data_IF_417775486193
#
_entry.id   IF_417775486193
#
_cell.length_a   1.000
_cell.length_b   1.000
_cell.length_c   1.000
_cell.angle_alpha   90.00
_cell.angle_beta   90.00
_cell.angle_gamma   90.00
#
_symmetry.space_group_name_H-M   'P 1'
#
loop_
_entity.id
_entity.type
_entity.pdbx_description
1 polymer ?
#
# COMPACT_ATOMS: atom_id res chain seq x y z
N UNK A 1 -22.51 3.95 3.14
CA UNK A 1 -22.18 1.95 3.30
C UNK A 1 -21.80 1.94 4.37
N UNK A 2 -21.75 0.77 5.30
CA UNK A 2 -21.06 0.84 6.23
C UNK A 2 -20.43 -1.16 6.16
N UNK A 3 -19.65 -1.36 5.03
CA UNK A 3 -19.02 -2.37 4.15
C UNK A 3 -18.23 -3.02 5.70
N UNK A 4 -17.33 -1.59 6.63
CA UNK A 4 -16.31 -2.31 7.17
C UNK A 4 -16.97 -2.33 8.85
N UNK A 5 -18.52 -1.57 9.21
CA UNK A 5 -19.01 -1.94 10.51
C UNK A 5 -18.22 -3.13 11.30
N UNK A 6 -17.30 -2.36 12.66
CA UNK A 6 -17.16 -3.56 13.63
C UNK A 6 -15.56 -3.95 13.18
N UNK A 7 -14.74 -4.09 11.81
CA UNK A 7 -13.84 -4.75 11.13
C UNK A 7 -12.77 -3.68 11.70
N UNK A 8 -11.62 -4.40 12.69
CA UNK A 8 -10.36 -3.91 12.55
C UNK A 8 -9.17 -3.88 11.57
N UNK A 9 -8.68 -2.27 11.08
CA UNK A 9 -7.97 -2.51 10.14
C UNK A 9 -6.81 -1.61 10.06
N UNK A 10 -5.56 -2.26 10.32
CA UNK A 10 -4.27 -1.59 10.10
C UNK A 10 -3.98 -1.39 8.63
N UNK A 11 -3.59 0.07 8.87
CA UNK A 11 -3.05 0.76 8.01
C UNK A 11 -1.40 1.41 7.63
N UNK A 12 -0.43 0.81 7.43
CA UNK A 12 0.82 1.28 7.09
C UNK A 12 1.13 2.44 5.86
N UNK A 13 2.03 3.22 6.13
CA UNK A 13 2.17 4.90 5.79
C UNK A 13 0.89 5.83 5.68
N UNK A 14 0.02 5.73 6.87
CA UNK A 14 -1.38 5.97 7.27
C UNK A 14 -0.98 7.59 7.20
N UNK A 15 -0.46 8.74 7.36
CA UNK A 15 0.66 9.46 7.60
C UNK A 15 0.12 10.61 6.38
N UNK A 16 -0.10 10.19 5.09
CA UNK A 16 -0.40 10.90 3.76
C UNK A 16 -0.29 10.21 2.72
N UNK A 17 -0.91 10.95 1.91
CA UNK A 17 -0.91 10.06 0.65
C UNK A 17 -2.00 8.95 0.37
N UNK A 18 -1.47 7.91 -0.07
CA UNK A 18 -2.89 6.77 -0.24
C UNK A 18 -3.06 5.97 1.05
N UNK A 19 -1.86 6.08 1.76
CA UNK A 19 -2.52 5.42 3.02
C UNK A 19 -3.75 6.46 4.08
N UNK A 20 -3.30 7.62 3.72
CA UNK A 20 -4.13 8.23 4.59
C UNK A 20 -5.55 8.60 3.79
N UNK A 21 -5.58 8.53 2.54
CA UNK A 21 -6.97 8.17 1.25
C UNK A 21 -7.63 6.94 1.96
N UNK A 22 -6.75 6.04 1.88
CA UNK A 22 -7.35 4.68 2.18
C UNK A 22 -8.22 4.86 4.06
N UNK A 23 -7.02 5.52 4.85
CA UNK A 23 -7.67 5.56 5.89
C UNK A 23 -9.27 6.18 6.55
N UNK A 24 -9.31 7.15 5.80
CA UNK A 24 -10.42 7.76 5.90
C UNK A 24 -11.36 7.21 5.09
N UNK A 25 -11.16 6.22 3.95
CA UNK A 25 -12.19 5.45 3.04
C UNK A 25 -13.07 4.50 3.73
N UNK A 26 -11.71 3.98 5.12
CA UNK A 26 -12.34 2.83 6.14
C UNK A 26 -13.07 3.62 6.97
N UNK A 27 -12.57 4.70 7.77
CA UNK A 27 -13.24 5.41 8.94
C UNK A 27 -14.75 6.06 8.19
N UNK A 28 -14.81 6.28 7.06
CA UNK A 28 -16.14 6.61 6.53
C UNK A 28 -17.55 5.65 6.03
N UNK A 29 -16.58 4.23 6.18
CA UNK A 29 -16.99 3.24 5.77
C UNK A 29 -17.86 2.06 7.47
N UNK A 30 -17.53 2.59 8.42
CA UNK A 30 -17.67 2.27 9.69
C UNK A 30 -16.46 1.21 10.26
N UNK A 31 -15.57 1.38 9.88
CA UNK A 31 -13.88 0.75 10.72
C UNK A 31 -13.76 1.46 11.61
N UNK A 32 -12.95 0.38 12.76
CA UNK A 32 -12.37 0.61 13.39
C UNK A 32 -10.45 1.00 12.75
N UNK A 33 -10.12 1.83 12.73
CA UNK A 33 -8.63 2.33 12.03
C UNK A 33 -7.55 2.51 12.87
N UNK A 34 -6.44 1.45 12.80
CA UNK A 34 -4.97 2.04 13.37
C UNK A 34 -4.43 2.26 12.44
N UNK A 35 -4.18 3.21 12.33
CA UNK A 35 -2.73 4.54 11.63
C UNK A 35 -1.59 4.15 12.03
N UNK A 36 -0.71 3.73 11.08
CA UNK A 36 0.23 3.36 11.51
C UNK A 36 1.89 4.08 10.65
N UNK A 37 2.58 4.93 11.21
CA UNK A 37 3.87 5.83 10.41
C UNK A 37 4.97 5.94 11.79
N UNK A 38 5.68 6.46 11.23
CA UNK A 38 7.30 7.22 12.31
C UNK A 38 6.46 8.48 12.84
N UNK A 39 5.50 9.08 11.96
CA UNK A 39 5.77 10.59 12.77
C UNK A 39 4.25 10.93 12.74
N UNK A 40 4.41 10.97 14.10
CA UNK A 40 3.09 11.08 15.06
C UNK A 40 2.31 11.80 14.42
N UNK A 41 2.56 13.18 14.72
CA UNK A 41 1.99 14.45 13.99
C UNK A 41 1.21 14.45 13.03
N UNK A 42 1.86 13.42 11.47
CA UNK A 42 1.21 13.37 10.29
C UNK A 42 0.23 12.50 10.87
N UNK A 43 -0.05 11.26 11.37
CA UNK A 43 -0.80 10.19 11.99
C UNK A 43 -2.20 11.27 12.74
N UNK A 44 -1.53 11.76 13.52
CA UNK A 44 -2.77 12.41 14.93
C UNK A 44 -3.79 13.58 13.95
N UNK A 45 -2.83 14.22 12.84
CA UNK A 45 -4.21 14.80 11.48
C UNK A 45 -4.51 13.94 10.38
N UNK A 46 -4.29 12.90 10.58
CA UNK A 46 -5.17 11.79 9.77
C UNK A 46 -6.38 11.15 10.79
N UNK A 47 -6.18 11.27 11.90
CA UNK A 47 -6.99 10.93 13.01
C UNK A 47 -8.06 11.82 13.39
N UNK A 48 -7.33 13.07 13.01
CA UNK A 48 -9.00 14.02 13.42
C UNK A 48 -9.97 13.90 12.67
N UNK A 49 -9.69 13.49 11.20
CA UNK A 49 -10.49 13.22 10.40
C UNK A 49 -11.66 11.47 10.61
N UNK A 50 -10.81 10.49 11.68
CA UNK A 50 -11.61 9.42 12.03
C UNK A 50 -12.07 9.11 13.11
N UNK A 51 -12.89 9.29 13.85
CA UNK A 51 -13.40 9.17 14.64
C UNK A 51 -13.31 8.07 14.95
N UNK A 52 -12.21 7.87 16.69
CA UNK A 52 -12.31 6.95 17.24
C UNK A 52 -10.54 5.99 16.81
N UNK A 53 -9.62 6.22 15.49
CA UNK A 53 -8.88 5.83 14.61
C UNK A 53 -7.82 5.70 16.30
N UNK A 54 -7.29 4.56 16.56
CA UNK A 54 -5.84 4.28 16.86
C UNK A 54 -4.82 4.78 16.44
N UNK A 55 -3.74 5.65 17.15
CA UNK A 55 -2.32 5.77 16.00
C UNK A 55 -1.38 5.05 16.88
N UNK A 56 -0.67 4.87 16.08
CA UNK A 56 0.76 3.90 16.85
C UNK A 56 2.10 4.66 15.77
N UNK A 57 2.78 5.25 16.49
CA UNK A 57 4.31 5.54 15.87
C UNK A 57 5.06 4.55 16.03
N UNK A 58 5.56 3.99 14.59
CA UNK A 58 6.35 2.29 14.74
C UNK A 58 7.01 2.59 13.17
N UNK A 59 8.23 2.15 13.60
CA UNK A 59 8.72 1.99 12.22
C UNK A 59 8.66 0.00 11.57
N UNK A 60 7.85 -0.11 10.93
CA UNK A 60 7.66 -1.41 10.15
C UNK A 60 8.41 -2.31 9.19
N UNK A 61 9.58 -1.50 9.44
CA UNK A 61 11.31 -2.01 8.89
C UNK A 61 12.03 -2.42 10.22
N UNK A 62 11.12 -2.74 11.12
CA UNK A 62 11.89 -3.63 12.66
C UNK A 62 10.64 -4.46 13.50
N UNK A 63 11.39 -5.29 13.81
CA UNK A 63 10.73 -6.19 14.18
C UNK A 63 9.99 -5.79 15.86
N UNK A 64 10.51 -4.68 16.69
CA UNK A 64 9.92 -4.23 18.02
C UNK A 64 8.93 -3.18 17.80
N UNK A 65 9.35 -2.28 16.16
CA UNK A 65 7.84 -1.86 15.44
C UNK A 65 6.71 -2.20 15.50
N UNK A 66 7.02 -3.69 14.66
CA UNK A 66 6.20 -4.23 14.27
C UNK A 66 4.85 -4.98 15.41
N UNK A 67 6.13 -5.61 16.22
CA UNK A 67 5.14 -5.80 17.94
C UNK A 67 4.21 -4.58 18.31
N UNK A 68 4.77 -4.07 18.05
CA UNK A 68 4.18 -2.62 18.94
C UNK A 68 3.03 -2.26 18.17
N UNK A 69 2.97 -2.48 16.87
CA UNK A 69 1.94 -2.37 16.32
C UNK A 69 0.71 -3.29 16.30
N UNK A 70 1.05 -4.65 16.35
CA UNK A 70 0.26 -5.90 16.44
C UNK A 70 -0.02 -5.75 18.18
N UNK A 71 0.55 -5.56 19.21
CA UNK A 71 -0.03 -5.94 20.41
C UNK A 71 -0.72 -4.58 20.97
N UNK A 72 -0.09 -3.34 20.40
CA UNK A 72 -1.34 -2.08 20.11
C UNK A 72 -2.72 -2.36 19.81
N UNK A 73 -2.85 -2.82 18.81
CA UNK A 73 -4.28 -3.08 17.56
C UNK A 73 -5.25 -4.48 18.54
N UNK A 74 -4.14 -5.10 19.16
CA UNK A 74 -4.83 -6.15 19.49
C UNK A 74 -5.78 -5.73 21.08
N UNK A 75 -4.85 -4.99 21.66
CA UNK A 75 -4.80 -4.53 23.09
C UNK A 75 -6.25 -3.47 23.28
N UNK A 76 -6.22 -2.71 22.07
CA UNK A 76 -7.27 -1.97 21.66
C UNK A 76 -8.77 -2.11 21.03
N UNK A 77 -8.60 -3.36 20.27
CA UNK A 77 -9.67 -3.72 19.59
C UNK A 77 -9.76 -5.42 19.34
N UNK A 78 -8.94 -6.22 20.14
CA UNK A 78 -9.25 -7.28 20.21
C UNK A 78 -9.25 -8.24 19.15
N UNK A 79 -8.51 -7.68 17.87
CA UNK A 79 -8.63 -8.95 16.65
C UNK A 79 -8.22 -8.01 15.29
N UNK A 80 -7.84 -7.93 14.82
CA UNK A 80 -7.21 -7.77 13.32
C UNK A 80 -8.12 -8.32 12.10
N UNK A 81 -9.03 -7.93 11.12
CA UNK A 81 -9.30 -8.41 9.92
C UNK A 81 -9.15 -7.59 8.93
N UNK A 82 -8.44 -6.92 8.84
CA UNK A 82 -7.82 -6.37 7.34
C UNK A 82 -6.01 -5.87 7.50
N UNK A 83 -5.26 -6.08 6.91
CA UNK A 83 -3.78 -5.59 7.38
C UNK A 83 -3.44 -4.58 6.03
N UNK A 84 -3.29 -3.23 5.59
CA UNK A 84 -2.79 -2.86 4.42
C UNK A 84 -1.68 -2.28 4.27
N UNK A 85 -0.98 -3.09 3.89
CA UNK A 85 0.71 -2.86 3.45
C UNK A 85 1.08 -1.54 2.38
N UNK A 86 0.67 -0.69 2.89
CA UNK A 86 1.27 0.30 2.42
C UNK A 86 2.33 1.77 2.42
N UNK A 87 3.10 1.10 3.58
CA UNK A 87 3.98 1.96 4.09
C UNK A 87 5.45 1.88 2.96
N UNK A 88 6.16 2.62 2.13
CA UNK A 88 7.26 2.88 1.69
C UNK A 88 7.78 3.88 1.30
N UNK A 89 9.05 3.70 0.49
CA UNK A 89 9.80 4.71 0.09
C UNK A 89 10.29 4.42 -0.82
N UNK A 90 10.97 5.27 -2.03
CA UNK A 90 11.24 5.65 -3.40
C UNK A 90 12.44 6.30 -2.95
N UNK A 91 13.95 6.31 -3.13
CA UNK A 91 15.10 6.53 -3.59
C UNK A 91 15.27 6.24 -5.02
N UNK A 92 15.39 7.15 -5.93
CA UNK A 92 16.19 7.15 -7.28
C UNK A 92 17.05 7.48 -7.57
N UNK A 93 17.90 6.58 -8.55
CA UNK A 93 19.12 6.24 -8.52
C UNK A 93 19.74 5.59 -9.45
N UNK A 94 20.31 5.47 -10.67
CA UNK A 94 20.56 4.73 -11.78
C UNK A 94 21.81 3.69 -10.98
N UNK A 95 22.20 2.58 -11.87
CA UNK A 95 22.91 1.34 -10.95
C UNK A 95 24.20 1.83 -10.72
N UNK A 96 24.81 2.72 -11.33
CA UNK A 96 26.51 3.17 -11.19
C UNK A 96 26.11 4.05 -9.91
N UNK A 97 24.90 4.31 -9.33
CA UNK A 97 25.19 5.23 -8.61
C UNK A 97 23.92 5.24 -6.98
N UNK A 98 23.62 3.74 -7.33
CA UNK A 98 22.69 3.05 -5.88
C UNK A 98 23.16 3.05 -4.87
N UNK A 99 23.65 3.62 -3.64
CA UNK A 99 24.27 3.19 -2.74
C UNK A 99 24.07 2.35 -1.95
N UNK A 100 24.83 1.33 -1.15
CA UNK A 100 24.11 0.27 -0.52
C UNK A 100 23.38 0.88 0.36
N UNK A 101 23.25 1.65 1.39
CA UNK A 101 22.29 2.09 2.33
C UNK A 101 21.13 2.61 1.83
N UNK A 102 20.75 2.86 0.69
CA UNK A 102 19.54 3.29 -0.20
C UNK A 102 18.98 2.16 -0.17
N UNK A 103 19.69 1.55 -0.72
CA UNK A 103 18.86 -0.08 -1.31
C UNK A 103 18.79 -0.65 -0.24
N UNK A 104 19.79 -1.20 0.77
CA UNK A 104 19.30 -1.97 2.02
C UNK A 104 18.02 -1.26 3.15
N UNK A 105 17.80 0.01 2.54
CA UNK A 105 16.65 0.95 3.29
C UNK A 105 15.41 0.29 2.68
N UNK A 106 15.73 0.58 1.35
CA UNK A 106 14.20 0.57 0.44
C UNK A 106 13.62 -1.22 0.58
N UNK A 107 14.67 -1.88 0.75
CA UNK A 107 14.24 -3.48 0.55
C UNK A 107 13.54 -3.30 2.16
N UNK A 108 14.56 -2.88 2.60
CA UNK A 108 13.75 -3.05 4.33
C UNK A 108 12.44 -2.55 5.09
N UNK A 109 12.28 -1.61 3.91
CA UNK A 109 10.86 -0.73 4.37
C UNK A 109 9.95 -1.50 3.41
N UNK A 110 10.23 -1.68 2.39
CA UNK A 110 9.03 -1.90 1.15
C UNK A 110 9.13 -3.50 0.68
N UNK A 111 9.60 -4.31 1.10
CA UNK A 111 9.86 -5.75 1.17
C UNK A 111 9.34 -6.41 2.48
N UNK A 112 11.07 -6.46 3.72
CA UNK A 112 10.95 -7.34 4.83
C UNK A 112 10.05 -6.74 5.86
N UNK A 113 9.38 -5.01 5.47
CA UNK A 113 8.67 -4.95 6.61
C UNK A 113 7.17 -4.97 6.52
N UNK A 114 6.89 -5.30 4.89
CA UNK A 114 5.55 -5.73 4.41
C UNK A 114 5.52 -7.28 5.02
N UNK A 115 6.41 -8.24 5.05
CA UNK A 115 6.69 -9.84 5.20
C UNK A 115 6.48 -9.64 6.90
N UNK A 116 7.28 -8.72 7.90
CA UNK A 116 7.13 -8.93 9.27
C UNK A 116 5.95 -8.29 9.51
N UNK A 117 5.54 -7.40 9.11
CA UNK A 117 4.19 -7.02 9.12
C UNK A 117 2.36 -8.05 8.94
N UNK A 118 2.90 -9.34 7.96
CA UNK A 118 2.40 -9.94 7.25
C UNK A 118 2.15 -10.95 8.46
N UNK A 119 3.43 -11.68 8.64
CA UNK A 119 3.91 -12.66 9.52
C UNK A 119 3.15 -12.30 11.04
N UNK A 120 2.96 -11.03 11.44
CA UNK A 120 2.89 -10.74 12.61
C UNK A 120 1.35 -10.87 13.17
N UNK A 121 0.78 -10.51 12.16
CA UNK A 121 -0.98 -10.24 11.80
C UNK A 121 -1.58 -11.49 11.01
N UNK A 122 -0.91 -12.38 10.93
CA UNK A 122 -1.39 -14.07 10.19
C UNK A 122 -2.04 -14.42 11.03
N UNK A 123 -1.94 -14.61 12.24
CA UNK A 123 -2.48 -15.85 13.16
C UNK A 123 -3.92 -15.02 13.48
N UNK A 124 -4.22 -13.57 13.72
CA UNK A 124 -5.36 -12.97 13.78
C UNK A 124 -5.81 -12.42 12.14
N UNK A 125 -5.33 -12.84 11.28
CA UNK A 125 -6.06 -12.56 9.95
C UNK A 125 -6.56 -14.33 9.84
N UNK A 126 -6.16 -14.98 10.35
CA UNK A 126 -7.00 -16.04 10.14
C UNK A 126 -8.13 -16.99 10.79
N UNK A 127 -7.51 -16.20 11.95
CA UNK A 127 -8.78 -16.58 13.11
C UNK A 127 -10.21 -15.24 12.38
N UNK A 128 -10.03 -14.50 11.71
CA UNK A 128 -11.25 -13.47 11.26
C UNK A 128 -11.76 -13.63 9.99
N UNK A 129 -10.41 -14.55 9.01
CA UNK A 129 -11.44 -15.17 7.79
C UNK A 129 -10.63 -13.54 6.64
N UNK A 130 -10.13 -12.93 7.61
CA UNK A 130 -9.79 -11.45 6.86
C UNK A 130 -8.65 -11.33 5.80
N UNK A 131 -8.14 -9.96 5.49
CA UNK A 131 -7.61 -9.76 4.51
C UNK A 131 -6.40 -8.71 4.67
N UNK A 132 -5.27 -8.87 3.51
CA UNK A 132 -4.22 -8.71 3.54
C UNK A 132 -4.39 -7.67 1.98
N UNK A 133 -4.24 -6.70 1.80
CA UNK A 133 -3.86 -5.74 0.49
C UNK A 133 -2.57 -4.94 0.42
N UNK A 134 -2.11 -5.31 0.01
CA UNK A 134 -0.33 -4.75 -0.36
C UNK A 134 -0.90 -3.87 -1.43
N UNK A 135 0.10 -2.54 -1.14
CA UNK A 135 0.91 -1.55 -2.23
C UNK A 135 1.53 -2.04 -2.90
N UNK A 136 1.68 -2.42 -4.13
CA UNK A 136 2.58 -2.96 -4.90
C UNK A 136 3.12 -1.45 -5.87
N UNK A 137 3.37 -1.18 -7.42
CA UNK A 137 3.20 -0.44 -8.18
C UNK A 137 3.50 -0.72 -9.98
N UNK A 138 3.04 -0.07 -10.83
CA UNK A 138 3.40 -0.42 -12.07
C UNK A 138 4.70 -1.33 -12.03
N UNK A 139 5.76 -0.29 -11.11
CA UNK A 139 7.41 -0.75 -10.89
C UNK A 139 7.69 -2.22 -10.44
N UNK A 140 6.46 -2.71 -9.77
CA UNK A 140 6.55 -4.22 -9.70
C UNK A 140 5.96 -5.06 -10.72
N UNK A 141 5.47 -4.58 -11.51
CA UNK A 141 5.02 -5.48 -12.91
C UNK A 141 5.51 -5.08 -13.96
N UNK A 142 6.43 -4.03 -14.34
CA UNK A 142 7.78 -3.79 -15.11
C UNK A 142 8.76 -3.59 -14.63
N UNK A 143 9.25 -2.48 -15.41
CA UNK A 143 10.71 -1.76 -14.86
C UNK A 143 10.51 -0.10 -15.23
N UNK A 144 11.18 0.61 -14.50
CA UNK A 144 11.20 1.84 -14.54
C UNK A 144 12.58 2.52 -14.58
N UNK A 145 13.10 3.48 -15.59
CA UNK A 145 14.26 4.07 -15.58
C UNK A 145 14.73 4.79 -14.00
N UNK A 146 15.91 4.34 -13.18
CA UNK A 146 16.50 4.86 -12.73
C UNK A 146 15.99 4.76 -11.11
N UNK A 147 15.31 3.05 -10.50
CA UNK A 147 14.35 3.07 -10.32
C UNK A 147 14.48 1.69 -9.08
N UNK A 148 16.21 1.20 -9.36
CA UNK A 148 16.37 0.08 -8.86
C UNK A 148 15.72 -1.07 -8.08
N UNK A 149 16.44 -0.04 -6.79
CA UNK A 149 15.84 -0.40 -5.39
C UNK A 149 14.19 -0.99 -5.54
N UNK A 150 13.41 0.02 -5.66
CA UNK A 150 12.27 0.63 -5.93
C UNK A 150 11.53 -0.71 -6.57
N UNK A 151 11.93 -0.56 -7.70
CA UNK A 151 11.63 -2.06 -8.50
C UNK A 151 11.71 -3.34 -8.05
N UNK A 152 12.82 -3.50 -7.60
CA UNK A 152 13.08 -4.71 -6.66
C UNK A 152 12.32 -4.81 -5.49
N UNK A 153 12.17 -4.24 -5.05
CA UNK A 153 11.24 -4.13 -3.93
C UNK A 153 9.50 -4.47 -4.34
N UNK A 154 9.57 -3.59 -5.44
CA UNK A 154 7.62 -4.17 -5.59
C UNK A 154 7.36 -5.10 -6.34
N UNK A 155 8.17 -5.73 -7.42
CA UNK A 155 8.32 -6.85 -7.50
C UNK A 155 8.39 -8.26 -6.96
N UNK A 156 8.93 -8.23 -5.93
CA UNK A 156 9.40 -8.78 -5.11
C UNK A 156 7.59 -8.69 -3.85
N UNK A 157 6.92 -7.48 -3.55
CA UNK A 157 5.86 -7.46 -3.10
C UNK A 157 4.67 -7.95 -4.11
N UNK A 158 4.83 -7.82 -5.36
CA UNK A 158 4.04 -8.67 -6.35
C UNK A 158 4.08 -10.34 -7.14
N UNK A 159 5.32 -10.28 -6.23
CA UNK A 159 5.08 -12.02 -6.18
C UNK A 159 5.02 -12.47 -4.83
N UNK A 160 5.36 -12.16 -3.65
CA UNK A 160 4.61 -12.29 -2.38
C UNK A 160 3.15 -12.43 -2.30
N UNK A 161 2.73 -11.34 -3.15
CA UNK A 161 1.03 -11.52 -2.96
C UNK A 161 0.75 -12.75 -3.44
N UNK A 162 1.20 -13.46 -4.73
CA UNK A 162 1.04 -14.70 -5.17
C UNK A 162 1.16 -15.83 -4.73
N UNK A 163 2.46 -15.53 -4.02
CA UNK A 163 2.97 -16.86 -2.99
C UNK A 163 1.84 -17.09 -1.87
N UNK A 164 1.69 -15.99 -0.90
CA UNK A 164 0.68 -15.86 -0.07
C UNK A 164 -0.58 -16.00 -0.10
N UNK A 165 -1.29 -16.06 -1.73
CA UNK A 165 -2.51 -16.04 -1.85
C UNK A 165 -2.62 -17.36 -1.46
N UNK A 166 -1.54 -18.70 -2.70
CA UNK A 166 -1.54 -19.76 -1.90
C UNK A 166 -1.85 -20.47 -0.73
N UNK A 167 -1.21 -19.99 0.00
CA UNK A 167 -0.07 -20.33 1.77
C UNK A 167 -1.73 -19.87 2.32
N UNK A 168 -2.27 -19.24 2.02
CA UNK A 168 -3.85 -19.03 2.72
C UNK A 168 -4.64 -19.55 2.88
N UNK A 169 -3.83 -21.28 2.17
CA UNK A 169 -5.21 -22.17 2.16
C UNK A 169 -6.29 -22.33 2.41
N UNK A 170 -6.85 -22.72 3.32
CA UNK A 170 -8.87 -22.74 3.74
C UNK A 170 -9.08 -21.77 4.60
N UNK A 171 -8.00 -20.95 5.22
CA UNK A 171 -8.69 -19.94 6.24
C UNK A 171 -9.31 -18.76 6.08
N UNK A 172 -9.80 -18.98 4.76
CA UNK A 172 -10.81 -17.54 3.99
C UNK A 172 -9.65 -16.44 4.16
N UNK A 173 -8.93 -16.22 4.29
CA UNK A 173 -7.66 -15.29 4.14
C UNK A 173 -7.62 -15.27 2.58
N UNK A 174 -7.88 -13.52 2.14
CA UNK A 174 -7.32 -13.74 0.86
C UNK A 174 -6.38 -12.39 0.74
N UNK A 175 -5.42 -12.03 -0.37
CA UNK A 175 -4.57 -11.98 -0.04
C UNK A 175 -4.11 -11.18 -1.56
N UNK A 176 -4.19 -9.26 -1.91
CA UNK A 176 -4.41 -8.56 -3.15
C UNK A 176 -3.15 -7.65 -2.82
N UNK A 177 -2.89 -7.41 -4.00
CA UNK A 177 -2.63 -5.80 -4.51
C UNK A 177 -2.80 -5.16 -5.18
N UNK A 178 -2.84 -3.40 -5.09
CA UNK A 178 -2.86 -2.50 -5.89
C UNK A 178 -1.35 -2.13 -6.99
N UNK A 179 -1.63 -1.74 -8.16
CA UNK A 179 -0.56 -1.28 -7.94
C UNK A 179 -0.41 -0.18 -9.25
N UNK A 180 -0.47 1.16 -8.26
CA UNK A 180 -0.73 2.01 -8.74
C UNK A 180 0.25 2.82 -10.14
N UNK A 181 0.15 3.82 -10.63
CA UNK A 181 1.30 4.56 -11.42
C UNK A 181 1.60 6.25 -10.66
N UNK A 182 2.14 7.10 -11.09
CA UNK A 182 1.92 8.31 -10.91
C UNK A 182 0.50 8.50 -9.75
N UNK A 183 0.91 8.80 -8.69
CA UNK A 183 -0.29 9.41 -7.56
C UNK A 183 0.14 10.66 -7.16
N UNK A 184 -0.62 11.67 -7.03
CA UNK A 184 -0.69 12.99 -6.30
C UNK A 184 -0.37 12.62 -4.76
N UNK A 185 1.42 12.57 -4.67
CA UNK A 185 1.12 12.33 -3.09
C UNK A 185 2.87 13.20 -2.77
N UNK A 186 3.33 13.33 -1.54
CA UNK A 186 4.31 13.87 -1.04
C UNK A 186 5.68 13.17 -1.55
N UNK A 187 5.30 11.81 -2.24
CA UNK A 187 6.55 11.03 -2.82
C UNK A 187 7.04 11.02 -4.25
N UNK A 188 5.44 11.83 -4.98
CA UNK A 188 5.71 12.06 -6.52
C UNK A 188 5.85 13.87 -6.70
N UNK A 189 5.82 14.37 -5.53
CA UNK A 189 5.86 15.64 -5.68
C UNK A 189 7.06 16.26 -6.79
N UNK A 190 7.96 15.68 -6.28
CA UNK A 190 8.86 16.38 -7.95
C UNK A 190 8.76 15.49 -9.28
N UNK A 191 7.86 15.54 -8.96
CA UNK A 191 7.12 14.36 -10.61
C UNK A 191 6.40 15.54 -10.91
N UNK A 192 5.19 15.40 -9.96
CA UNK A 192 3.97 16.25 -10.40
C UNK A 192 4.67 18.20 -10.29
N UNK A 193 5.25 18.41 -9.71
CA UNK A 193 5.86 20.04 -9.55
C UNK A 193 6.97 20.46 -10.85
N UNK A 194 7.17 19.23 -11.73
CA UNK A 194 8.22 19.21 -12.63
C UNK A 194 6.95 19.74 -14.46
N UNK A 195 6.23 20.01 -14.62
CA UNK A 195 5.67 20.20 -16.02
C UNK A 195 6.42 19.21 -17.30
N UNK A 196 7.73 19.53 -17.18
CA UNK A 196 8.15 18.96 -18.43
C UNK A 196 7.89 17.48 -18.19
N UNK A 197 8.74 17.03 -17.11
CA UNK A 197 8.87 15.41 -16.53
C UNK A 197 7.17 15.08 -16.55
N UNK A 198 5.99 15.90 -15.81
CA UNK A 198 4.32 15.52 -15.88
C UNK A 198 3.55 15.34 -17.02
N UNK A 199 4.48 16.26 -18.00
CA UNK A 199 4.14 15.99 -19.60
C UNK A 199 4.22 15.39 -19.92
N UNK A 200 4.96 14.31 -19.93
CA UNK A 200 5.80 12.90 -20.21
C UNK A 200 5.13 11.91 -19.72
N UNK A 201 4.61 11.83 -18.35
CA UNK A 201 3.91 11.00 -17.69
C UNK A 201 2.31 11.24 -17.87
N UNK A 202 1.67 12.25 -18.57
CA UNK A 202 0.32 12.08 -19.06
C UNK A 202 0.29 12.01 -20.55
N UNK A 203 1.62 11.88 -21.05
CA UNK A 203 1.81 11.54 -22.65
C UNK A 203 1.36 9.79 -22.45
N UNK A 204 1.79 9.15 -21.41
CA UNK A 204 2.04 7.52 -21.34
C UNK A 204 0.64 7.24 -20.29
N UNK A 205 0.09 7.72 -19.44
CA UNK A 205 -0.97 7.53 -19.01
C UNK A 205 -2.39 8.06 -19.70
N UNK A 206 -3.17 6.58 -20.57
CA UNK A 206 -4.51 7.25 -20.92
C UNK A 206 -5.47 8.27 -20.87
N UNK A 207 -5.53 7.86 -19.54
CA UNK A 207 -6.69 9.16 -19.04
C UNK A 207 -6.05 10.60 -18.67
N UNK A 208 -4.76 10.34 -19.10
CA UNK A 208 -3.75 12.12 -19.25
C UNK A 208 -3.41 13.03 -18.05
N UNK A 209 -3.77 12.35 -16.93
CA UNK A 209 -3.44 12.96 -15.09
C UNK A 209 -2.31 11.39 -14.45
N UNK A 210 -2.31 12.21 -13.45
CA UNK A 210 -2.08 11.23 -11.82
C UNK A 210 -3.38 10.92 -11.46
N UNK A 211 -3.15 9.70 -11.13
CA UNK A 211 -4.40 9.47 -9.78
C UNK A 211 -4.08 10.06 -8.49
N UNK A 212 -5.44 10.42 -8.38
CA UNK A 212 -5.78 11.34 -7.15
C UNK A 212 -5.72 10.14 -5.84
N UNK A 213 -5.20 10.41 -4.32
CA UNK A 213 -4.93 9.17 -3.47
C UNK A 213 -5.95 8.29 -3.51
N UNK A 214 -7.11 9.05 -3.26
CA UNK A 214 -8.72 8.58 -3.24
C UNK A 214 -8.91 7.98 -3.96
N UNK A 215 -8.59 7.83 -5.23
CA UNK A 215 -8.77 6.65 -6.06
C UNK A 215 -8.10 5.60 -6.00
N UNK A 216 -6.71 5.73 -5.44
CA UNK A 216 -5.72 4.36 -4.89
C UNK A 216 -6.90 3.67 -3.84
N UNK A 217 -6.90 4.21 -2.87
CA UNK A 217 -7.82 4.08 -1.29
C UNK A 217 -8.84 3.86 -1.54
N UNK A 218 -9.59 3.77 -2.58
CA UNK A 218 -11.40 3.44 -2.90
C UNK A 218 -11.02 1.65 -3.66
N UNK A 219 -9.73 1.93 -4.28
CA UNK A 219 -9.46 0.21 -4.84
C UNK A 219 -9.41 -0.98 -4.03
N UNK A 220 -8.32 -0.34 -2.35
CA UNK A 220 -7.97 -0.67 -1.54
C UNK A 220 -9.36 -1.29 -0.72
N UNK A 221 -9.87 0.14 -0.49
CA UNK A 221 -11.31 -0.86 0.36
C UNK A 221 -11.94 -1.91 -0.53
N UNK A 222 -12.43 -1.75 -1.65
CA UNK A 222 -12.87 -2.65 -2.68
C UNK A 222 -11.94 -4.10 -2.44
N UNK A 223 -11.03 -4.07 -2.75
CA UNK A 223 -10.41 -5.39 -2.37
C UNK A 223 -10.31 -6.01 -1.23
N UNK A 224 -10.49 -5.21 -0.15
CA UNK A 224 -10.72 -5.72 1.53
C UNK A 224 -12.10 -5.80 1.48
N UNK A 225 -12.79 -5.41 0.81
CA UNK A 225 -14.71 -5.49 1.22
C UNK A 225 -15.02 -7.00 0.75
N UNK A 226 -16.36 -7.35 1.32
CA UNK A 226 -16.67 -8.77 0.69
C UNK A 226 -17.60 -8.56 -0.66
N UNK A 227 -17.04 -7.50 -1.19
CA UNK A 227 -17.34 -7.32 -2.80
C UNK A 227 -16.32 -8.19 -3.67
N UNK A 228 -15.17 -8.14 -3.27
CA UNK A 228 -14.07 -8.67 -3.75
C UNK A 228 -13.56 -10.32 -3.00
N UNK A 229 -15.19 -10.92 -2.31
CA UNK A 229 -14.93 -12.38 -1.69
C UNK A 229 -14.71 -13.08 -2.42
N UNK A 230 -14.32 -13.29 -4.33
CA UNK A 230 -13.75 -13.90 -4.77
C UNK A 230 -12.41 -13.56 -5.32
N UNK A 231 -11.89 -12.57 -5.14
CA UNK A 231 -11.16 -11.87 -5.76
C UNK A 231 -9.61 -12.26 -4.89
N UNK A 232 -8.40 -13.17 -5.05
CA UNK A 232 -7.23 -13.55 -4.30
C UNK A 232 -6.23 -13.43 -5.02
N UNK A 233 -5.14 -13.42 -4.84
CA UNK A 233 -3.67 -13.53 -5.57
C UNK A 233 -3.52 -12.23 -6.83
N UNK A 234 -4.56 -11.51 -6.93
CA UNK A 234 -4.58 -10.35 -7.96
C UNK A 234 -3.32 -9.21 -7.40
N UNK A 235 -2.81 -8.94 -8.56
CA UNK A 235 -1.72 -7.62 -8.41
C UNK A 235 -2.89 -6.46 -9.45
N UNK A 236 -3.66 -5.79 -9.15
CA UNK A 236 -4.59 -5.34 -9.70
C UNK A 236 -4.37 -3.73 -10.27
N UNK A 237 -3.69 -3.41 -11.21
CA UNK A 237 -3.69 -1.85 -12.01
C UNK A 237 -4.37 -1.16 -11.49
N UNK A 238 -3.83 0.20 -10.88
CA UNK A 238 -4.79 1.26 -11.13
C UNK A 238 -4.04 2.90 -11.50
N UNK A 239 -3.98 3.00 -12.51
CA UNK A 239 -2.90 3.50 -13.36
C UNK A 239 -3.12 4.15 -14.46
N UNK A 240 -4.62 4.46 -14.71
CA UNK A 240 -5.25 5.57 -15.49
C UNK A 240 -5.03 4.45 -17.05
N UNK A 241 -4.46 3.21 -17.34
CA UNK A 241 -4.16 2.30 -18.77
C UNK A 241 -2.99 2.12 -19.02
N UNK A 242 -2.00 2.67 -17.84
CA UNK A 242 -0.56 2.84 -18.42
C UNK A 242 -0.23 1.28 -18.76
N UNK A 243 -0.02 0.58 -18.16
CA UNK A 243 0.29 -0.66 -18.41
C UNK A 243 -0.59 -1.65 -19.35
N UNK A 244 -1.47 -0.83 -20.04
CA UNK A 244 -2.40 -1.72 -20.90
C UNK A 244 -1.50 -1.29 -22.31
N UNK A 245 -1.02 -0.36 -22.07
CA UNK A 245 0.02 -0.48 -24.14
C UNK A 245 1.26 -1.66 -24.11
N UNK A 246 1.06 -1.83 -24.61
CA UNK A 246 2.70 -2.38 -25.54
C UNK A 246 3.63 -1.77 -25.73
N UNK A 247 3.82 -0.58 -25.30
CA UNK A 247 5.23 -0.01 -25.94
C UNK A 247 4.88 1.46 -26.77
N UNK A 248 3.96 0.78 -28.05
CA UNK A 248 4.13 1.75 -29.21
C UNK A 248 3.39 3.00 -28.94
N UNK A 249 3.85 4.08 -30.04
CA UNK A 249 3.35 5.42 -29.61
C UNK A 249 1.81 5.20 -30.40
N UNK A 250 0.96 5.97 -30.35
CA UNK A 250 0.06 6.60 -31.27
C UNK A 250 0.12 6.54 -32.61
N UNK A 251 -0.61 6.73 -33.05
CA UNK A 251 -0.53 6.22 -34.59
C UNK A 251 -0.98 7.59 -35.15
N UNK A 252 -1.48 8.51 -34.66
CA UNK A 252 -1.85 9.73 -35.12
C UNK A 252 -3.21 10.26 -33.74
#
# INVERSE_FOLDING_TARGET
MDRFSGKTIIITGAGSGIGAAAARRFGQEGARVVLVGRTREKLDKVADDIPGAQVIAADVGTEDGVRAIVDGTIEAFGGIDVLVNNAGVAEPARMEDTERDAWDKTLRINLTGVYLMTQAAWPHLKKSGGNVVMTSSVSGMGGDWGMLAYNASKGGVSNFVKALALEADQSGVRVNAVAPSATVTDMASGLVENDTLYGKFKERIPLGRAADPEEVGDVIAFLASHDARFVNGVILPVDGGLSASNGQPPLG
#
